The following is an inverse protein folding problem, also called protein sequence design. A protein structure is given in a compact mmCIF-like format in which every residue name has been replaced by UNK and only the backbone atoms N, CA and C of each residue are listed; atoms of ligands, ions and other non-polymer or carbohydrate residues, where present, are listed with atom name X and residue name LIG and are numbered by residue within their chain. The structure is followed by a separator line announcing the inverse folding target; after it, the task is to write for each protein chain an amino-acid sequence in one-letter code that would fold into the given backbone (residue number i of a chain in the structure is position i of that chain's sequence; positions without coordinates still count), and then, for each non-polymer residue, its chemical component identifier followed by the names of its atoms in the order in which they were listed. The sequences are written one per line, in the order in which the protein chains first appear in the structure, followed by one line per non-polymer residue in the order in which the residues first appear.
data_IF_351331898894
#
_entry.id   IF_351331898894
#
_cell.length_a   1.000
_cell.length_b   1.000
_cell.length_c   1.000
_cell.angle_alpha   90.00
_cell.angle_beta   90.00
_cell.angle_gamma   90.00
#
_symmetry.space_group_name_H-M   'P 1'
#
loop_
_entity.id
_entity.type
_entity.pdbx_description
1 polymer ?
#
# COMPACT_ATOMS: atom_id res chain seq x y z
N UNK A 1 11.21 5.92 16.12
CA UNK A 1 10.87 4.77 16.39
C UNK A 1 9.77 4.06 16.11
N UNK A 2 8.79 3.37 15.47
CA UNK A 2 7.03 3.23 15.67
C UNK A 2 6.75 1.62 16.91
N UNK A 3 5.85 2.11 17.64
CA UNK A 3 5.38 1.43 18.19
C UNK A 3 3.94 0.51 18.45
N UNK A 4 3.85 -0.65 18.99
CA UNK A 4 2.24 -1.31 18.40
C UNK A 4 1.01 -0.36 19.26
N UNK A 5 0.87 0.68 20.56
CA UNK A 5 0.33 1.42 20.93
C UNK A 5 0.41 2.64 20.04
N UNK A 6 0.69 2.37 18.25
CA UNK A 6 0.06 3.59 17.78
C UNK A 6 0.90 5.05 17.76
N UNK A 7 1.98 5.07 18.42
CA UNK A 7 2.92 5.94 18.77
C UNK A 7 4.50 6.41 17.83
N UNK A 8 4.70 7.08 17.76
CA UNK A 8 6.18 7.34 16.77
C UNK A 8 6.60 8.04 18.21
N UNK A 9 8.47 7.93 18.24
CA UNK A 9 9.39 8.74 19.04
C UNK A 9 10.66 8.45 18.47
N UNK A 10 11.23 9.73 18.40
CA UNK A 10 12.44 9.93 18.20
C UNK A 10 13.39 10.08 19.32
N UNK A 11 14.20 9.42 19.23
CA UNK A 11 15.46 8.81 20.36
C UNK A 11 16.95 9.59 19.91
N UNK A 12 17.29 9.97 20.77
CA UNK A 12 19.22 10.57 20.87
C UNK A 12 19.66 9.20 20.90
N UNK A 13 20.56 9.53 19.46
CA UNK A 13 21.23 8.16 19.35
C UNK A 13 22.39 7.25 20.23
N UNK A 14 22.21 9.05 20.85
CA UNK A 14 24.12 8.21 21.82
C UNK A 14 23.83 7.87 23.36
N UNK A 15 22.08 8.15 24.19
CA UNK A 15 22.06 8.04 24.88
C UNK A 15 20.95 7.58 25.49
N UNK A 16 19.66 7.28 24.20
CA UNK A 16 18.41 6.81 24.27
C UNK A 16 17.55 7.93 24.68
N UNK A 17 17.44 8.96 24.88
CA UNK A 17 16.36 9.78 25.45
C UNK A 17 15.39 9.74 24.46
N UNK A 18 14.26 10.35 25.17
CA UNK A 18 13.31 11.14 24.28
C UNK A 18 13.43 12.03 23.74
N UNK A 19 13.44 12.56 22.53
CA UNK A 19 13.54 13.86 21.87
C UNK A 19 12.39 14.57 21.52
N UNK A 20 11.51 13.70 21.27
CA UNK A 20 9.39 14.14 21.07
C UNK A 20 9.05 12.80 21.23
N UNK A 21 7.81 12.46 21.31
CA UNK A 21 6.72 11.47 20.81
C UNK A 21 5.31 11.78 20.34
N UNK A 22 4.74 11.36 19.58
CA UNK A 22 3.87 11.33 18.61
C UNK A 22 2.77 10.52 18.88
N UNK A 23 1.70 10.53 18.86
CA UNK A 23 0.65 9.23 18.79
C UNK A 23 -0.14 9.72 17.38
N UNK A 24 0.22 8.48 16.70
CA UNK A 24 -0.09 8.71 15.35
C UNK A 24 -1.63 8.21 15.10
N UNK A 25 -1.98 7.53 15.70
CA UNK A 25 -3.43 7.48 15.44
C UNK A 25 -3.77 6.36 17.42
N UNK A 26 -5.08 6.28 17.11
CA UNK A 26 -5.74 5.38 18.06
C UNK A 26 -5.84 4.10 18.30
N UNK A 27 -4.43 3.59 19.33
CA UNK A 27 -4.34 2.28 19.52
C UNK A 27 -5.62 1.16 19.81
N UNK A 28 -6.72 1.85 20.44
CA UNK A 28 -8.11 0.70 21.11
C UNK A 28 -8.67 0.88 19.88
N UNK A 29 -8.85 1.16 18.69
CA UNK A 29 -10.33 0.80 17.73
C UNK A 29 -8.45 0.21 16.58
N UNK A 30 -7.63 -0.38 17.06
CA UNK A 30 -7.08 -1.14 16.28
C UNK A 30 -5.73 -0.29 15.45
N UNK A 31 -5.04 0.36 15.03
CA UNK A 31 -4.16 0.60 14.82
C UNK A 31 -2.87 0.59 15.78
N UNK A 32 -1.68 0.33 14.60
CA UNK A 32 -0.44 -0.19 15.14
C UNK A 32 0.37 0.17 14.20
N UNK A 33 2.28 0.51 14.53
CA UNK A 33 3.06 0.73 13.57
C UNK A 33 3.77 -0.34 13.80
N UNK A 34 4.04 -1.35 12.94
CA UNK A 34 4.86 -2.16 12.60
C UNK A 34 6.04 -2.15 11.77
N UNK A 35 6.24 -1.04 10.78
CA UNK A 35 7.02 -1.01 10.15
C UNK A 35 8.42 -0.20 10.30
N UNK A 36 9.65 0.07 9.92
CA UNK A 36 10.96 0.74 10.24
C UNK A 36 10.06 2.44 9.33
N UNK A 37 10.00 3.53 10.62
CA UNK A 37 9.92 4.66 9.48
C UNK A 37 11.08 5.39 8.79
N UNK A 38 10.66 5.40 7.85
CA UNK A 38 11.62 6.31 6.90
C UNK A 38 11.77 7.71 6.82
N UNK A 39 13.39 7.88 6.99
CA UNK A 39 13.75 9.13 7.08
C UNK A 39 13.94 9.77 5.79
N UNK A 40 13.64 11.12 5.59
CA UNK A 40 13.55 11.67 4.20
C UNK A 40 13.34 12.95 4.36
N UNK A 41 14.60 14.01 3.92
CA UNK A 41 14.35 15.08 3.67
C UNK A 41 14.02 16.00 4.92
N UNK A 42 14.20 15.51 5.64
CA UNK A 42 14.16 16.54 7.35
C UNK A 42 12.44 16.04 8.01
N UNK A 43 11.92 14.77 7.22
CA UNK A 43 11.05 14.39 7.57
C UNK A 43 10.66 12.62 7.74
N UNK A 44 9.87 12.09 8.90
CA UNK A 44 10.16 10.82 9.05
C UNK A 44 8.28 10.42 8.46
N UNK A 45 8.53 9.21 7.60
CA UNK A 45 7.78 8.96 6.95
C UNK A 45 7.05 7.78 7.67
N UNK A 46 6.03 7.08 7.99
CA UNK A 46 5.27 5.80 8.37
C UNK A 46 4.02 5.81 7.81
N UNK A 47 3.96 4.86 7.59
CA UNK A 47 2.15 3.63 7.43
C UNK A 47 1.49 3.46 8.63
N UNK A 48 0.61 2.51 8.45
CA UNK A 48 0.06 1.96 9.68
C UNK A 48 -0.83 0.56 9.50
N UNK A 49 -0.43 -0.21 10.30
CA UNK A 49 -1.35 -1.94 10.32
C UNK A 49 -2.76 -1.37 11.26
N UNK A 50 -3.30 -2.25 10.48
CA UNK A 50 -5.01 -2.82 11.44
C UNK A 50 -5.84 -3.02 10.95
N UNK A 51 -6.04 -3.47 9.30
CA UNK A 51 -6.67 -3.13 8.24
C UNK A 51 -8.26 -4.99 8.81
N UNK A 52 -7.00 -5.56 9.61
CA UNK A 52 -8.18 -6.62 9.80
C UNK A 52 -8.82 -6.10 10.99
N UNK A 53 -8.84 -4.99 11.90
CA UNK A 53 -9.76 -4.46 12.52
C UNK A 53 -10.85 -3.14 11.96
N UNK A 54 -10.50 -3.38 11.30
CA UNK A 54 -11.40 -2.47 9.83
C UNK A 54 -11.23 -0.84 10.38
N UNK A 55 -9.60 -0.33 10.19
CA UNK A 55 -9.52 1.03 9.86
C UNK A 55 -9.14 1.23 9.02
N UNK A 56 -9.36 2.52 8.82
CA UNK A 56 -8.96 3.41 7.25
C UNK A 56 -7.58 3.51 6.91
N UNK A 57 -6.89 3.40 6.07
CA UNK A 57 -5.53 2.95 5.92
C UNK A 57 -4.60 4.29 5.79
N UNK A 58 -3.44 4.73 6.31
CA UNK A 58 -2.83 5.76 5.40
C UNK A 58 -0.96 5.97 5.81
N UNK A 59 -0.50 7.06 5.23
CA UNK A 59 0.79 7.49 5.35
C UNK A 59 0.32 8.77 5.73
N UNK A 60 1.28 9.01 7.04
CA UNK A 60 1.94 10.36 7.28
C UNK A 60 3.03 10.31 6.64
N UNK A 61 3.52 11.73 6.73
CA UNK A 61 4.54 12.53 6.92
C UNK A 61 5.13 13.70 8.72
N UNK A 62 5.74 13.51 9.27
CA UNK A 62 6.05 14.25 10.24
C UNK A 62 7.47 14.48 10.33
N UNK A 63 7.52 16.33 10.85
CA UNK A 63 8.97 16.74 10.57
C UNK A 63 9.89 16.26 12.14
N UNK A 64 10.86 15.97 11.29
CA UNK A 64 11.96 14.85 12.37
C UNK A 64 12.50 15.94 13.38
N UNK A 65 12.56 16.92 13.34
CA UNK A 65 13.28 17.82 14.52
C UNK A 65 11.27 17.65 15.86
N UNK A 66 10.72 18.20 15.08
CA UNK A 66 9.27 18.35 16.19
C UNK A 66 8.64 17.38 16.37
N UNK A 67 8.32 16.45 15.57
CA UNK A 67 7.47 15.28 15.41
C UNK A 67 5.97 15.75 15.69
N UNK A 68 5.97 17.27 14.36
CA UNK A 68 4.38 17.44 14.32
C UNK A 68 4.29 16.51 12.54
N UNK A 69 2.94 16.39 12.55
CA UNK A 69 2.36 15.85 11.76
C UNK A 69 2.52 17.33 10.44
N UNK A 70 2.87 16.85 9.24
CA UNK A 70 3.16 17.63 7.99
C UNK A 70 1.96 16.91 6.99
N UNK A 71 1.97 16.44 6.54
CA UNK A 71 0.32 15.66 6.09
C UNK A 71 0.18 14.14 6.65
N UNK A 72 -0.90 14.06 5.47
CA UNK A 72 -1.61 12.40 5.79
C UNK A 72 -1.80 12.29 4.36
N UNK A 73 -1.80 10.87 3.91
CA UNK A 73 -2.51 10.32 2.59
C UNK A 73 -3.31 9.23 3.11
N UNK A 74 -4.90 9.35 2.78
CA UNK A 74 -5.31 8.19 2.74
C UNK A 74 -5.50 7.04 1.97
N UNK A 75 -5.12 6.00 1.99
CA UNK A 75 -5.15 5.17 1.32
C UNK A 75 -6.59 4.60 0.32
N UNK A 76 -7.85 4.46 1.03
CA UNK A 76 -8.91 4.93 1.09
C UNK A 76 -9.85 5.86 0.84
N UNK A 77 -10.25 6.22 -0.65
CA UNK A 77 -10.70 7.81 -0.77
C UNK A 77 -12.13 7.51 -0.12
N UNK A 78 -12.17 8.97 0.52
CA UNK A 78 -13.56 9.23 1.44
C UNK A 78 -14.83 9.95 -0.25
N UNK A 79 -15.92 9.81 0.36
CA UNK A 79 -17.09 10.27 -1.01
C UNK A 79 -16.57 11.73 -1.53
N UNK A 80 -16.67 11.60 -2.81
CA UNK A 80 -16.34 12.93 -3.52
C UNK A 80 -14.85 13.11 -3.75
N UNK A 81 -13.72 11.96 -3.49
CA UNK A 81 -12.33 12.29 -3.55
C UNK A 81 -11.92 11.14 -4.80
N UNK A 82 -11.29 11.23 -5.83
CA UNK A 82 -10.82 10.34 -6.67
C UNK A 82 -10.83 8.86 -6.59
N UNK A 83 -11.50 7.95 -7.07
CA UNK A 83 -11.47 6.06 -6.78
C UNK A 83 -12.14 6.43 -5.84
N UNK A 84 -13.47 7.03 -4.95
CA UNK A 84 -14.34 6.84 -4.22
C UNK A 84 -15.39 6.08 -4.87
N UNK A 85 -15.54 6.12 -5.81
CA UNK A 85 -16.82 5.66 -6.54
C UNK A 85 -16.26 4.03 -6.83
N UNK A 86 -14.88 3.23 -6.17
CA UNK A 86 -14.87 2.20 -6.59
C UNK A 86 -15.05 1.41 -5.00
N UNK A 87 -15.99 2.15 -4.58
CA UNK A 87 -16.53 1.86 -2.94
C UNK A 87 -18.12 1.62 -2.76
N UNK A 88 -18.52 1.14 -2.25
CA UNK A 88 -19.88 0.90 -2.08
C UNK A 88 -20.56 1.23 -0.93
N UNK A 89 -21.60 2.15 -0.51
CA UNK A 89 -22.06 2.13 0.54
C UNK A 89 -20.98 3.16 1.46
N UNK A 90 -21.31 2.46 2.65
CA UNK A 90 -19.78 3.19 3.61
C UNK A 90 -18.87 2.48 4.07
N UNK A 91 -18.67 1.76 3.27
CA UNK A 91 -17.38 0.41 3.45
C UNK A 91 -16.14 1.06 3.91
N UNK A 92 -15.93 2.60 2.75
CA UNK A 92 -14.90 3.20 2.95
C UNK A 92 -14.59 3.81 3.93
N UNK A 93 -14.82 3.75 5.40
CA UNK A 93 -14.66 3.98 6.34
C UNK A 93 -13.98 3.11 7.60
N UNK A 94 -14.07 1.69 6.75
CA UNK A 94 -13.56 0.75 7.54
C UNK A 94 -12.67 -0.17 6.50
N UNK A 95 -12.29 0.47 5.78
CA UNK A 95 -12.09 -0.10 4.54
C UNK A 95 -10.76 -1.03 3.83
N UNK A 96 -10.12 -0.48 5.16
CA UNK A 96 -8.37 -1.45 5.41
C UNK A 96 -7.74 -0.56 4.64
N UNK A 97 -6.65 -1.07 3.67
CA UNK A 97 -5.84 -0.36 2.70
C UNK A 97 -4.54 -0.25 3.85
N UNK A 98 -4.58 -1.07 4.81
CA UNK A 98 -3.11 -0.70 5.56
C UNK A 98 -1.58 -1.10 4.82
N UNK A 99 -0.34 -0.01 5.46
CA UNK A 99 0.43 0.79 4.67
C UNK A 99 1.33 0.02 5.72
N UNK A 100 1.74 -1.49 6.11
CA UNK A 100 2.25 -1.89 6.95
C UNK A 100 3.73 -2.22 6.85
N UNK A 101 4.13 -2.16 5.84
CA UNK A 101 5.33 -1.98 5.79
C UNK A 101 6.34 -0.77 4.86
N UNK A 102 7.67 -0.89 5.07
CA UNK A 102 8.22 0.62 4.86
C UNK A 102 8.00 0.65 3.38
N UNK A 103 8.12 1.80 2.67
CA UNK A 103 7.86 2.08 1.23
C UNK A 103 9.65 2.53 0.70
N UNK A 104 9.76 2.91 -0.67
CA UNK A 104 11.34 3.21 -1.12
C UNK A 104 10.70 4.50 -1.75
N UNK A 105 12.01 5.08 -1.55
CA UNK A 105 12.48 6.73 -1.85
C UNK A 105 13.01 6.89 -3.16
N UNK A 106 12.87 7.87 -4.50
CA UNK A 106 13.83 7.89 -5.33
C UNK A 106 14.00 9.56 -5.33
N UNK A 107 15.24 9.88 -5.50
CA UNK A 107 15.44 11.06 -5.44
C UNK A 107 15.88 11.79 -6.27
N UNK A 108 15.83 10.84 -7.56
CA UNK A 108 15.82 12.04 -8.62
C UNK A 108 14.51 11.96 -9.64
N UNK A 109 13.84 11.67 -8.64
CA UNK A 109 12.17 12.02 -9.63
C UNK A 109 11.77 12.41 -8.31
N UNK A 110 12.24 12.78 -7.08
CA UNK A 110 11.12 12.80 -5.81
C UNK A 110 10.23 12.33 -5.69
N UNK A 111 10.45 11.20 -6.03
CA UNK A 111 8.93 10.22 -5.32
C UNK A 111 9.23 9.22 -4.67
N UNK A 112 8.20 9.11 -3.54
CA UNK A 112 7.85 8.05 -2.61
C UNK A 112 7.01 7.11 -3.13
N UNK A 113 7.30 5.92 -2.93
CA UNK A 113 6.68 4.99 -3.41
C UNK A 113 6.52 3.97 -2.11
N UNK A 114 4.95 4.02 -2.53
CA UNK A 114 4.44 2.77 -1.24
C UNK A 114 3.04 2.00 -1.29
N UNK A 115 3.28 0.79 -0.38
CA UNK A 115 2.77 -0.43 -1.42
C UNK A 115 1.14 -0.38 0.05
N UNK A 116 0.43 -0.78 -0.32
CA UNK A 116 -0.88 -0.57 0.32
C UNK A 116 -1.53 -2.39 0.61
N UNK A 117 -1.90 -2.31 1.71
CA UNK A 117 -2.67 -3.97 2.02
C UNK A 117 -3.81 -4.36 1.40
N UNK A 118 -4.95 -5.31 1.72
CA UNK A 118 -5.64 -5.72 1.74
C UNK A 118 -6.91 -4.97 2.15
N UNK A 119 -8.28 -4.91 1.18
CA UNK A 119 -9.30 -4.21 1.77
C UNK A 119 -9.99 -5.32 2.98
N UNK A 120 -10.49 -4.14 3.86
CA UNK A 120 -11.03 -4.90 4.46
C UNK A 120 -12.97 -4.89 4.48
N UNK A 121 -13.49 -5.65 4.90
CA UNK A 121 -13.26 -7.00 5.61
C UNK A 121 -12.62 -7.99 4.65
N UNK A 122 -11.61 -8.49 4.60
CA UNK A 122 -10.79 -9.27 3.71
C UNK A 122 -11.00 -10.47 3.16
N UNK A 123 -11.77 -11.40 3.72
CA UNK A 123 -12.78 -12.09 2.96
C UNK A 123 -14.04 -11.92 2.62
N UNK A 124 -14.94 -10.97 2.72
CA UNK A 124 -16.08 -10.74 2.20
C UNK A 124 -16.14 -9.42 1.26
N UNK A 125 -16.34 -10.00 -0.08
CA UNK A 125 -16.37 -8.75 -0.80
C UNK A 125 -17.67 -8.33 -0.98
N UNK A 126 -18.46 -9.28 -0.66
CA UNK A 126 -19.81 -8.62 -1.18
C UNK A 126 -20.53 -7.01 -0.61
N UNK A 127 -19.86 -6.80 0.94
CA UNK A 127 -20.05 -5.43 1.74
C UNK A 127 -18.91 -4.19 0.86
N UNK A 128 -18.58 -4.79 0.19
CA UNK A 128 -17.59 -3.53 -0.24
C UNK A 128 -17.62 -3.34 -2.41
N UNK A 129 -18.45 -3.37 -2.72
CA UNK A 129 -18.51 -4.08 -3.83
C UNK A 129 -17.35 -2.66 -4.93
N UNK A 130 -17.08 -2.87 -6.07
CA UNK A 130 -16.01 -2.34 -7.04
C UNK A 130 -14.70 -2.75 -6.46
N UNK A 131 -13.78 -1.82 -7.28
CA UNK A 131 -12.35 -2.48 -7.20
C UNK A 131 -11.74 -2.24 -5.93
N UNK A 132 -12.13 -1.14 -5.17
CA UNK A 132 -11.24 -1.03 -3.78
C UNK A 132 -10.10 -0.36 -3.92
N UNK A 133 -10.12 0.72 -4.67
CA UNK A 133 -8.93 1.84 -4.71
C UNK A 133 -8.62 2.74 -3.58
N UNK A 134 -7.61 2.76 -3.06
CA UNK A 134 -6.16 2.14 -3.40
C UNK A 134 -5.64 1.60 -2.83
N UNK A 135 -6.46 0.05 -2.24
CA UNK A 135 -5.76 -1.19 -1.91
C UNK A 135 -5.25 -1.57 -2.70
N UNK A 136 -4.32 -2.83 -2.21
CA UNK A 136 -3.87 -3.83 -3.27
C UNK A 136 -2.59 -2.84 -4.41
N UNK A 137 -2.22 -2.21 -3.90
CA UNK A 137 -1.68 -1.11 -4.67
C UNK A 137 -0.44 -0.86 -4.24
N UNK A 138 0.09 -0.21 -5.56
CA UNK A 138 1.32 0.68 -5.13
C UNK A 138 1.26 2.32 -5.69
N UNK A 139 1.26 2.79 -4.62
CA UNK A 139 1.14 4.67 -5.07
C UNK A 139 2.24 5.23 -4.89
N UNK A 140 2.81 5.87 -5.75
CA UNK A 140 3.33 6.98 -5.96
C UNK A 140 3.12 8.42 -5.52
N UNK A 141 3.70 8.93 -4.61
CA UNK A 141 3.43 10.21 -3.67
C UNK A 141 4.34 11.39 -3.72
N UNK A 142 4.14 12.71 -3.77
CA UNK A 142 5.16 13.78 -3.27
C UNK A 142 5.05 13.46 -2.08
N UNK A 143 6.36 13.50 -1.29
CA UNK A 143 7.09 13.32 -0.60
C UNK A 143 6.73 14.74 0.40
N UNK A 144 6.93 15.93 -0.06
CA UNK A 144 6.44 17.20 0.05
C UNK A 144 5.14 17.46 0.69
N UNK A 145 4.24 16.76 -0.11
CA UNK A 145 2.40 17.26 0.38
C UNK A 145 2.22 16.14 0.45
N UNK A 146 2.18 14.78 0.07
CA UNK A 146 1.61 13.90 0.45
C UNK A 146 0.51 13.51 -0.92
N UNK A 147 0.59 14.00 -1.98
CA UNK A 147 -0.35 14.19 -2.90
C UNK A 147 -0.05 13.41 -3.86
N UNK A 148 -0.84 12.42 -4.33
CA UNK A 148 -0.49 11.29 -4.95
C UNK A 148 -0.17 11.80 -6.78
N UNK A 149 0.92 11.12 -7.56
CA UNK A 149 0.91 11.34 -8.54
C UNK A 149 0.46 10.40 -9.50
N UNK A 150 0.52 9.25 -9.29
CA UNK A 150 -0.36 7.80 -10.42
C UNK A 150 0.03 6.69 -8.80
N UNK A 151 -0.86 5.53 -9.51
CA UNK A 151 -0.83 4.47 -8.87
C UNK A 151 -1.11 3.21 -9.58
N UNK A 152 -1.14 1.92 -9.50
CA UNK A 152 -0.73 0.69 -9.93
C UNK A 152 -1.45 -0.14 -8.77
N UNK A 153 -2.87 -0.75 -9.52
CA UNK A 153 -3.48 -1.63 -8.51
C UNK A 153 -3.13 -3.14 -8.87
N UNK A 154 -2.23 -4.11 -8.10
CA UNK A 154 -2.45 -5.27 -8.27
C UNK A 154 -3.43 -6.08 -8.32
N UNK A 155 -4.32 -6.01 -7.32
CA UNK A 155 -5.43 -7.13 -6.98
C UNK A 155 -6.63 -5.90 -6.97
N UNK A 156 -7.61 -5.83 -8.08
CA UNK A 156 -8.88 -5.31 -7.59
C UNK A 156 -9.68 -6.13 -7.02
N UNK A 157 -10.35 -6.12 -5.74
CA UNK A 157 -11.84 -6.26 -5.07
C UNK A 157 -11.01 -7.48 -4.66
N UNK A 158 -9.87 -7.16 -3.88
CA UNK A 158 -9.45 -8.75 -2.89
C UNK A 158 -9.91 -9.32 -2.29
N UNK A 159 -10.34 -10.73 -2.62
CA UNK A 159 -10.93 -11.51 -1.49
C UNK A 159 -10.46 -12.69 -0.75
N UNK A 160 -8.39 -12.35 -0.92
CA UNK A 160 -7.88 -13.42 -0.47
C UNK A 160 -6.97 -13.03 0.23
N UNK A 161 -6.76 -11.63 1.15
CA UNK A 161 -5.88 -10.99 1.70
C UNK A 161 -4.50 -11.06 1.13
N UNK A 162 -4.38 -10.75 -0.33
CA UNK A 162 -3.26 -10.69 -0.87
C UNK A 162 -2.53 -9.29 -0.68
N UNK A 163 -2.11 -8.80 0.32
CA UNK A 163 -1.30 -7.69 0.73
C UNK A 163 -0.77 -7.50 -0.41
N UNK A 164 -0.65 -5.94 -1.15
CA UNK A 164 0.39 -5.72 -1.68
C UNK A 164 1.45 -5.10 -1.22
N UNK A 165 2.15 -5.61 0.21
CA UNK A 165 3.00 -4.82 1.20
C UNK A 165 4.13 -5.10 0.50
N UNK A 166 4.52 -5.71 -0.76
CA UNK A 166 6.08 -5.71 -0.36
C UNK A 166 6.95 -4.81 -0.35
N UNK A 167 7.96 -4.76 -0.58
CA UNK A 167 8.98 -3.40 -0.32
C UNK A 167 9.42 -3.34 -2.46
N UNK A 168 8.90 -2.46 -3.19
CA UNK A 168 9.16 -1.87 -4.15
C UNK A 168 11.04 -2.05 -4.00
N UNK A 169 11.14 -2.90 -5.78
CA UNK A 169 13.04 -2.64 -6.01
C UNK A 169 13.02 -1.49 -7.04
N UNK A 170 13.55 -0.63 -6.79
CA UNK A 170 14.21 0.40 -7.77
C UNK A 170 14.89 0.56 -8.51
N UNK A 171 15.69 1.09 -9.78
CA UNK A 171 16.07 0.50 -10.76
C UNK A 171 15.69 1.02 -12.20
N UNK A 172 17.49 1.35 -12.89
CA UNK A 172 17.68 1.76 -14.28
C UNK A 172 17.96 0.65 -14.83
N UNK A 173 17.25 0.56 -15.80
CA UNK A 173 17.42 -0.57 -16.94
C UNK A 173 17.10 -0.27 -18.28
N UNK A 174 17.47 -1.24 -19.30
CA UNK A 174 17.21 -1.51 -20.43
C UNK A 174 16.02 -2.64 -20.42
N UNK A 175 14.66 -1.81 -21.68
CA UNK A 175 13.67 -2.81 -21.57
C UNK A 175 13.01 -2.52 -22.67
N UNK A 176 12.99 -3.52 -23.71
CA UNK A 176 12.64 -3.42 -25.28
C UNK A 176 13.39 -2.50 -25.90
N UNK A 177 14.75 -2.31 -25.96
CA UNK A 177 15.35 -1.40 -26.29
C UNK A 177 15.56 0.24 -26.13
N UNK A 178 14.77 0.26 -25.05
CA UNK A 178 14.71 1.82 -24.48
C UNK A 178 15.14 1.59 -23.01
N UNK A 179 16.03 2.83 -22.36
CA UNK A 179 16.36 3.21 -21.17
C UNK A 179 15.12 3.28 -20.37
N UNK A 180 14.69 2.65 -19.40
CA UNK A 180 13.90 2.76 -18.33
C UNK A 180 13.80 3.02 -17.05
N UNK A 181 13.47 4.01 -16.00
CA UNK A 181 13.59 3.97 -14.57
C UNK A 181 12.18 3.14 -14.18
N UNK A 182 13.01 1.93 -13.61
CA UNK A 182 11.98 0.70 -13.31
C UNK A 182 11.19 0.49 -12.11
N UNK A 183 10.53 0.19 -11.52
CA UNK A 183 9.99 -0.08 -10.05
C UNK A 183 9.29 -1.79 -10.16
N UNK A 184 10.11 -2.69 -9.88
CA UNK A 184 9.76 -4.35 -9.33
C UNK A 184 8.95 -4.47 -7.98
N UNK A 185 8.06 -5.46 -8.65
CA UNK A 185 7.27 -6.24 -7.19
C UNK A 185 7.23 -7.73 -7.79
N UNK A 186 7.40 -8.15 -7.15
CA UNK A 186 6.88 -9.66 -6.38
C UNK A 186 5.49 -9.67 -5.50
N UNK A 187 4.63 -9.80 -6.18
CA UNK A 187 3.47 -9.60 -5.16
C UNK A 187 3.34 -10.95 -4.28
N UNK A 188 2.06 -10.68 -3.62
CA UNK A 188 1.58 -12.21 -3.17
C UNK A 188 0.66 -12.57 -3.69
N UNK A 189 -0.13 -12.13 -4.44
CA UNK A 189 -0.63 -12.39 -5.82
C UNK A 189 -0.52 -13.84 -6.93
N UNK A 190 0.95 -13.85 -6.85
CA UNK A 190 2.04 -15.15 -7.23
C UNK A 190 2.00 -14.06 -8.84
N UNK A 191 1.74 -12.64 -9.05
CA UNK A 191 2.60 -12.16 -10.06
C UNK A 191 3.74 -11.33 -9.87
N UNK A 192 4.62 -11.52 -10.29
CA UNK A 192 5.76 -10.86 -10.18
C UNK A 192 5.58 -9.55 -11.56
N UNK A 193 5.77 -7.82 -11.33
CA UNK A 193 5.36 -6.59 -12.08
C UNK A 193 6.52 -5.97 -12.31
N UNK A 194 6.66 -5.30 -13.77
CA UNK A 194 7.59 -4.56 -14.08
C UNK A 194 7.11 -2.85 -14.19
N UNK A 195 6.59 -2.02 -13.45
CA UNK A 195 6.27 -0.63 -14.09
C UNK A 195 7.40 0.42 -14.49
N UNK A 196 6.78 1.13 -15.30
CA UNK A 196 7.72 2.45 -15.48
C UNK A 196 7.16 3.63 -13.62
N UNK A 197 8.80 3.40 -13.13
CA UNK A 197 8.10 4.42 -11.67
C UNK A 197 8.15 5.47 -11.93
N UNK A 198 8.15 6.13 -13.57
CA UNK A 198 7.95 7.93 -13.41
C UNK A 198 6.73 8.25 -13.64
N UNK A 199 5.91 7.27 -14.54
CA UNK A 199 4.08 7.27 -15.09
C UNK A 199 3.69 6.14 -14.36
N UNK A 200 4.21 5.18 -13.76
CA UNK A 200 3.57 3.73 -13.42
C UNK A 200 2.35 2.90 -14.49
N UNK A 201 3.01 3.26 -15.92
CA UNK A 201 2.96 2.03 -17.09
C UNK A 201 2.93 1.17 -16.45
N UNK A 202 2.27 -0.26 -17.16
CA UNK A 202 2.45 -1.42 -16.53
C UNK A 202 3.94 -1.68 -17.73
N UNK A 203 4.51 -2.04 -17.85
CA UNK A 203 5.86 -2.58 -18.53
C UNK A 203 5.45 -4.47 -18.99
N UNK A 204 5.14 -5.18 -17.43
CA UNK A 204 5.84 -6.43 -17.86
C UNK A 204 5.09 -7.31 -16.34
N UNK A 205 4.86 -8.59 -16.44
CA UNK A 205 4.47 -8.85 -15.51
C UNK A 205 4.03 -10.83 -16.29
N UNK A 206 4.39 -11.13 -15.21
CA UNK A 206 4.25 -12.91 -15.12
C UNK A 206 4.12 -13.52 -14.24
N UNK A 207 3.60 -14.85 -13.70
CA UNK A 207 3.55 -15.77 -12.82
C UNK A 207 4.86 -16.20 -12.74
N UNK A 208 5.78 -15.83 -10.91
CA UNK A 208 6.78 -16.33 -10.48
C UNK A 208 6.52 -17.69 -9.45
N UNK A 209 4.98 -17.50 -8.86
CA UNK A 209 4.59 -18.36 -8.30
C UNK A 209 3.54 -19.63 -8.54
N UNK A 210 2.88 -20.67 -8.38
CA UNK A 210 1.92 -21.03 -8.24
C UNK A 210 0.98 -20.26 -8.03
N UNK A 211 -0.07 -20.05 -8.76
CA UNK A 211 -1.26 -19.42 -8.94
C UNK A 211 -2.67 -20.46 -9.21
N UNK A 212 -3.83 -20.52 -8.63
CA UNK A 212 -4.74 -21.42 -9.39
C UNK A 212 -6.38 -20.29 -9.59
N UNK A 213 -5.90 -18.79 -9.32
CA UNK A 213 -7.37 -18.11 -9.42
C UNK A 213 -7.12 -17.01 -10.68
N UNK A 214 -6.55 -16.71 -11.20
CA UNK A 214 -6.07 -15.92 -12.26
C UNK A 214 -5.87 -17.01 -13.81
N UNK A 215 -6.72 -16.33 -14.84
CA UNK A 215 -6.04 -16.86 -16.05
C UNK A 215 -4.83 -16.24 -16.78
N UNK A 216 -4.16 -15.36 -16.33
CA UNK A 216 -3.02 -14.18 -16.14
C UNK A 216 -3.01 -12.94 -16.47
N UNK A 217 -2.62 -12.34 -16.83
CA UNK A 217 -2.94 -10.87 -16.49
C UNK A 217 -3.07 -10.63 -18.09
N UNK A 218 -4.23 -9.27 -18.19
CA UNK A 218 -4.71 -8.34 -19.38
C UNK A 218 -3.01 -7.35 -19.74
N UNK A 219 -3.50 -7.15 -21.01
CA UNK A 219 -2.34 -6.09 -21.75
C UNK A 219 -2.32 -4.98 -20.52
N UNK A 220 -2.75 -4.25 -19.58
CA UNK A 220 -3.15 -3.47 -18.43
C UNK A 220 -2.50 -4.02 -17.49
N UNK A 221 -2.27 -5.44 -17.25
CA UNK A 221 -1.78 -5.93 -15.95
C UNK A 221 -2.40 -6.08 -15.05
N UNK A 222 -3.44 -6.03 -15.23
CA UNK A 222 -4.92 -6.37 -14.11
C UNK A 222 -4.79 -7.96 -14.83
N UNK A 223 -5.06 -8.60 -13.15
CA UNK A 223 -5.19 -10.29 -13.56
C UNK A 223 -6.94 -10.66 -13.97
N UNK A 224 -6.97 -11.43 -14.63
CA UNK A 224 -8.21 -11.72 -15.10
C UNK A 224 -8.61 -13.11 -14.28
N UNK A 225 -9.49 -12.56 -13.43
CA UNK A 225 -9.84 -13.62 -12.39
C UNK A 225 -10.67 -15.05 -13.19
N UNK A 226 -10.55 -15.96 -12.28
CA UNK A 226 -11.15 -16.91 -12.77
C UNK A 226 -12.68 -17.11 -12.07
N UNK A 227 -13.75 -17.81 -12.91
CA UNK A 227 -14.83 -17.92 -12.27
C UNK A 227 -14.82 -18.65 -11.02
N UNK A 228 -15.53 -18.83 -10.17
CA UNK A 228 -15.55 -19.58 -8.54
C UNK A 228 -13.91 -19.88 -7.80
N UNK A 229 -13.50 -18.87 -7.77
CA UNK A 229 -11.88 -18.60 -6.91
C UNK A 229 -12.68 -17.82 -5.64
N UNK A 230 -13.58 -17.25 -5.43
CA UNK A 230 -14.29 -16.47 -4.15
C UNK A 230 -14.35 -16.83 -3.34
N UNK A 231 -13.57 -16.41 -1.90
CA UNK A 231 -13.90 -17.58 -0.89
C UNK A 231 -15.82 -17.57 -0.82
N UNK A 232 -15.73 -19.28 0.03
CA UNK A 232 -17.19 -19.47 0.13
C UNK A 232 -17.20 -20.36 1.09
N UNK A 233 -18.20 -20.10 1.91
CA UNK A 233 -18.44 -21.04 3.64
C UNK A 233 -18.27 -22.02 3.56
N UNK A 234 -18.29 -23.36 3.24
CA UNK A 234 -17.98 -24.62 3.00
C UNK A 234 -15.94 -24.37 3.01
N UNK A 235 -15.48 -23.47 2.38
CA UNK A 235 -14.20 -23.13 1.87
C UNK A 235 -14.01 -23.09 0.47
N UNK A 236 -12.87 -22.92 -0.22
CA UNK A 236 -12.30 -22.65 -1.64
C UNK A 236 -10.82 -22.65 -1.63
N UNK A 237 -9.98 -23.89 -1.59
CA UNK A 237 -8.86 -23.48 -1.55
C UNK A 237 -8.32 -23.08 -3.34
N UNK A 238 -7.79 -21.86 -3.32
CA UNK A 238 -6.90 -21.31 -4.25
C UNK A 238 -5.59 -21.20 -3.91
N UNK A 239 -4.68 -20.94 -4.97
CA UNK A 239 -3.07 -20.53 -4.40
C UNK A 239 -2.87 -19.33 -5.01
N UNK A 240 -2.25 -18.65 -4.75
CA UNK A 240 -0.88 -18.59 -3.32
C UNK A 240 -1.66 -19.19 -2.44
#
# INVERSE_FOLDING_TARGET
VGTLDARLFALDAATGAVRWETRVADNAVGFALTLAPLALNGKIIVGISGAEAGVRGFIDAYDAKTGSRLWRYYVVPAPGEPGSETWGNESWRTGGGSTWLTGAYDPELNLLYWTTGNPAPDWNGDVRPGDNLYSCSLVALDPETGEMKWYFQFTPHDTHDWDANQIPILFDGEFNGEDRKIVALANRNAFFYLLDRETGEFLHGNEYSKQTWAAGLDEAGRPIVLPGTDPTYDGNLVWP
#
